data_IF_805265962784
#
_entry.id   IF_805265962784
#
_cell.length_a   1.000
_cell.length_b   1.000
_cell.length_c   1.000
_cell.angle_alpha   90.00
_cell.angle_beta   90.00
_cell.angle_gamma   90.00
#
_symmetry.space_group_name_H-M   'P 1'
#
loop_
_entity.id
_entity.type
_entity.pdbx_description
1 polymer ?
#
# COMPACT_ATOMS: atom_id res chain seq x y z
N UNK A 1 19.45 -24.34 -11.17
CA UNK A 1 20.97 -23.90 -10.77
C UNK A 1 21.25 -22.81 -9.73
N UNK A 2 22.79 -23.40 -8.86
CA UNK A 2 23.02 -22.90 -7.76
C UNK A 2 23.82 -21.25 -8.24
N UNK A 3 23.32 -20.23 -7.66
CA UNK A 3 24.09 -18.88 -7.78
C UNK A 3 23.66 -18.47 -6.52
N UNK A 4 24.47 -17.06 -6.85
CA UNK A 4 24.55 -15.99 -5.59
C UNK A 4 23.29 -15.38 -5.80
N UNK A 5 22.78 -14.89 -4.36
CA UNK A 5 21.96 -14.05 -4.44
C UNK A 5 21.92 -13.55 -3.03
N UNK A 6 21.89 -12.21 -3.35
CA UNK A 6 21.82 -11.01 -2.35
C UNK A 6 20.56 -11.26 -1.40
N UNK A 7 20.73 -11.29 0.28
CA UNK A 7 20.13 -11.39 1.76
C UNK A 7 20.10 -9.95 1.35
N UNK A 8 19.48 -9.21 1.09
CA UNK A 8 18.62 -7.83 1.69
C UNK A 8 17.60 -7.68 2.31
N UNK A 9 17.60 -6.71 3.52
CA UNK A 9 16.34 -6.63 4.11
C UNK A 9 16.90 -4.84 4.54
N UNK A 10 15.21 -4.61 4.96
CA UNK A 10 15.17 -2.77 5.11
C UNK A 10 16.60 -2.47 6.19
N UNK A 11 16.77 -1.37 6.75
CA UNK A 11 17.32 -0.77 7.87
C UNK A 11 16.20 -0.44 8.63
N UNK A 12 16.00 -1.22 9.33
CA UNK A 12 14.71 -0.99 10.56
C UNK A 12 14.57 0.27 11.40
N UNK A 13 16.01 0.94 11.31
CA UNK A 13 16.44 2.26 11.95
C UNK A 13 15.70 3.42 11.33
N UNK A 14 16.23 3.32 9.85
CA UNK A 14 15.76 3.51 8.80
C UNK A 14 14.30 4.13 8.56
N UNK A 15 13.96 3.10 8.61
CA UNK A 15 12.65 2.44 8.20
C UNK A 15 11.55 3.26 9.81
N UNK A 16 11.87 3.07 10.61
CA UNK A 16 11.26 3.76 11.96
C UNK A 16 10.91 5.62 11.57
N UNK A 17 11.91 6.10 10.92
CA UNK A 17 12.50 7.26 10.53
C UNK A 17 11.18 7.50 9.08
N UNK A 18 10.83 6.72 8.20
CA UNK A 18 9.99 6.92 7.61
C UNK A 18 11.09 7.26 6.36
N UNK A 19 12.65 6.91 6.32
CA UNK A 19 12.99 6.21 5.20
C UNK A 19 13.23 5.11 4.55
N UNK A 20 12.99 4.54 3.28
CA UNK A 20 13.16 3.58 2.94
C UNK A 20 14.41 2.85 2.43
N UNK A 21 15.17 2.36 3.34
CA UNK A 21 16.63 1.87 2.85
C UNK A 21 16.66 0.60 3.36
N UNK A 22 17.24 -0.26 2.19
CA UNK A 22 17.76 -1.02 1.72
C UNK A 22 18.95 -1.64 1.94
N UNK A 23 19.28 -2.52 2.76
CA UNK A 23 20.66 -2.75 3.34
C UNK A 23 21.29 -4.41 2.76
N UNK A 24 22.38 -4.25 1.81
CA UNK A 24 22.99 -5.85 2.06
C UNK A 24 23.53 -6.05 3.59
N UNK A 25 22.63 -7.51 3.76
CA UNK A 25 23.35 -7.79 4.78
C UNK A 25 24.15 -9.25 4.48
N UNK A 26 24.12 -9.82 3.63
CA UNK A 26 24.54 -11.13 3.19
C UNK A 26 24.71 -11.52 1.74
N UNK A 27 25.80 -12.19 1.12
CA UNK A 27 25.59 -12.89 -0.09
C UNK A 27 25.69 -13.84 -0.13
N UNK A 28 24.51 -15.02 -0.53
CA UNK A 28 24.29 -16.90 -0.53
C UNK A 28 24.39 -17.03 -1.87
N UNK A 29 24.52 -18.53 -1.31
CA UNK A 29 24.73 -19.49 -2.58
C UNK A 29 23.03 -19.97 -2.28
N UNK A 30 22.01 -19.16 -3.33
CA UNK A 30 20.49 -20.03 -3.39
C UNK A 30 20.41 -20.69 -4.73
N UNK A 31 19.33 -21.46 -4.74
CA UNK A 31 18.61 -21.53 -6.15
C UNK A 31 18.02 -20.85 -7.05
N UNK A 32 18.95 -21.10 -7.69
CA UNK A 32 17.47 -20.26 -9.34
C UNK A 32 16.56 -20.85 -9.62
N UNK A 33 15.53 -20.16 -9.28
CA UNK A 33 14.40 -20.97 -9.93
C UNK A 33 13.46 -19.72 -10.53
N UNK A 34 13.48 -20.04 -11.44
CA UNK A 34 12.62 -18.65 -12.37
C UNK A 34 11.20 -18.08 -11.90
N UNK A 35 10.39 -19.07 -11.44
CA UNK A 35 8.75 -19.24 -10.93
C UNK A 35 8.74 -19.17 -9.53
N UNK A 36 9.66 -19.79 -8.29
CA UNK A 36 9.15 -20.27 -7.04
C UNK A 36 9.98 -19.10 -6.16
N UNK A 37 10.53 -17.88 -6.91
CA UNK A 37 11.19 -16.76 -6.08
C UNK A 37 10.60 -15.92 -6.23
N UNK A 38 10.01 -15.26 -5.06
CA UNK A 38 9.51 -14.22 -5.04
C UNK A 38 10.18 -12.97 -5.30
N UNK A 39 9.71 -11.64 -6.24
CA UNK A 39 10.28 -10.95 -7.23
C UNK A 39 10.92 -9.70 -5.79
N UNK A 40 11.86 -9.50 -5.85
CA UNK A 40 12.51 -8.46 -5.22
C UNK A 40 11.85 -7.30 -5.40
N UNK A 41 11.18 -6.22 -4.68
CA UNK A 41 10.78 -5.30 -4.50
C UNK A 41 11.39 -4.13 -5.51
N UNK A 42 11.30 -3.86 -6.53
CA UNK A 42 11.53 -2.69 -7.69
C UNK A 42 11.48 -1.25 -6.97
N UNK A 43 12.32 -0.44 -6.47
CA UNK A 43 12.13 0.95 -6.44
C UNK A 43 12.20 1.38 -7.67
N UNK A 44 11.25 1.59 -8.19
CA UNK A 44 10.66 2.43 -9.32
C UNK A 44 11.12 3.93 -8.90
N UNK A 45 11.94 4.60 -9.77
CA UNK A 45 11.68 5.99 -9.35
C UNK A 45 10.56 6.85 -10.60
N UNK A 46 9.60 7.15 -9.71
CA UNK A 46 8.69 8.15 -10.20
C UNK A 46 9.00 9.30 -10.81
N UNK A 47 8.56 9.92 -11.77
CA UNK A 47 8.70 11.33 -12.07
C UNK A 47 7.51 12.40 -11.08
N UNK A 48 8.12 13.27 -10.35
CA UNK A 48 6.94 13.73 -9.49
C UNK A 48 6.01 14.36 -10.19
N UNK A 49 6.09 15.02 -10.72
CA UNK A 49 4.87 15.54 -11.64
C UNK A 49 3.76 14.53 -11.84
N UNK A 50 3.69 13.43 -12.57
CA UNK A 50 3.02 11.89 -11.84
C UNK A 50 2.03 11.45 -11.05
N UNK A 51 2.82 11.93 -9.86
CA UNK A 51 2.25 11.63 -8.28
C UNK A 51 1.55 12.81 -8.39
N UNK A 52 2.11 14.20 -8.56
CA UNK A 52 1.07 15.32 -8.53
C UNK A 52 0.30 15.19 -8.96
N UNK A 53 -0.44 15.29 -10.09
CA UNK A 53 -1.62 14.77 -10.81
C UNK A 53 -2.32 13.99 -10.17
N UNK A 54 -2.01 12.38 -9.77
CA UNK A 54 -2.90 11.35 -9.32
C UNK A 54 -3.56 12.17 -7.96
N UNK A 55 -2.37 13.06 -7.23
CA UNK A 55 -2.99 13.66 -5.80
C UNK A 55 -4.46 14.44 -5.87
N UNK A 56 -3.81 15.59 -7.06
CA UNK A 56 -5.09 16.22 -7.70
C UNK A 56 -6.35 15.54 -7.86
N UNK A 57 -5.93 14.97 -8.74
CA UNK A 57 -7.31 14.09 -9.39
C UNK A 57 -7.93 13.14 -7.84
N UNK A 58 -7.28 12.56 -6.72
CA UNK A 58 -7.51 12.03 -5.87
C UNK A 58 -8.59 13.13 -4.53
N UNK A 59 -7.73 14.54 -4.40
CA UNK A 59 -8.05 15.05 -3.40
C UNK A 59 -9.70 15.81 -4.00
N UNK A 60 -9.56 16.05 -5.28
CA UNK A 60 -10.90 16.72 -6.03
C UNK A 60 -12.02 15.71 -6.23
N UNK A 61 -11.46 14.55 -5.89
CA UNK A 61 -12.83 13.87 -5.79
C UNK A 61 -12.93 13.06 -4.16
N UNK A 62 -12.29 13.12 -3.68
CA UNK A 62 -12.78 13.44 -2.00
C UNK A 62 -14.13 13.98 -1.85
N UNK A 63 -15.18 13.13 -1.29
CA UNK A 63 -16.46 13.66 -1.25
C UNK A 63 -16.50 13.92 0.69
N UNK A 64 -17.27 15.18 0.64
CA UNK A 64 -17.72 15.06 2.67
C UNK A 64 -18.43 13.79 2.93
N UNK A 65 -18.33 13.65 4.51
CA UNK A 65 -18.87 12.40 5.17
C UNK A 65 -18.35 11.29 5.11
N UNK A 66 -17.90 11.10 4.35
CA UNK A 66 -17.02 10.06 3.55
C UNK A 66 -15.58 9.46 4.44
N UNK A 67 -15.48 8.58 5.25
CA UNK A 67 -14.23 7.84 6.01
C UNK A 67 -12.92 7.79 4.74
N UNK A 68 -12.34 8.00 4.74
CA UNK A 68 -11.02 7.47 3.60
C UNK A 68 -9.64 7.16 4.46
N UNK A 69 -9.58 5.41 4.08
CA UNK A 69 -8.95 4.89 4.60
C UNK A 69 -7.23 4.90 3.59
N UNK A 70 -6.45 5.37 3.69
CA UNK A 70 -5.19 5.70 2.64
C UNK A 70 -4.59 4.30 3.74
N UNK A 71 -4.49 3.26 2.73
CA UNK A 71 -3.44 2.39 2.68
C UNK A 71 -1.54 2.99 3.13
N UNK A 72 -0.48 1.87 3.14
CA UNK A 72 0.48 2.07 2.69
C UNK A 72 1.07 2.60 1.92
N UNK A 73 2.32 3.07 1.55
CA UNK A 73 2.78 3.67 0.27
C UNK A 73 3.44 4.48 -0.41
N UNK A 74 4.41 4.59 -0.92
CA UNK A 74 4.94 6.24 -1.03
C UNK A 74 3.84 6.98 -2.16
N UNK A 75 2.86 6.53 -2.65
CA UNK A 75 1.93 7.52 -3.90
C UNK A 75 0.90 7.91 -2.49
N UNK A 76 0.24 7.21 -1.81
CA UNK A 76 -0.71 7.45 -1.29
C UNK A 76 -0.15 8.27 -0.19
N UNK A 77 1.13 8.05 0.35
CA UNK A 77 1.83 9.14 1.06
C UNK A 77 1.91 10.62 0.41
N UNK A 78 2.32 11.03 -0.70
CA UNK A 78 2.34 11.63 -1.82
C UNK A 78 0.72 12.43 -1.50
N UNK A 79 0.21 11.57 -1.20
CA UNK A 79 -1.60 12.43 -1.15
C UNK A 79 -1.63 13.11 0.13
N UNK A 80 -1.48 12.36 0.96
CA UNK A 80 -1.73 13.03 2.78
C UNK A 80 -0.65 13.67 2.96
N UNK A 81 1.19 14.01 1.82
CA UNK A 81 1.18 15.32 2.55
C UNK A 81 0.50 16.29 1.80
N UNK A 82 0.04 16.70 0.30
CA UNK A 82 -0.55 17.16 -0.33
C UNK A 82 -2.44 17.87 0.29
N UNK A 83 -2.63 17.06 1.50
CA UNK A 83 -3.41 17.30 1.78
C UNK A 83 -2.97 18.22 3.36
N UNK A 84 -1.35 18.57 3.37
CA UNK A 84 -1.06 19.13 4.72
C UNK A 84 -0.65 18.26 5.61
N UNK A 85 -0.48 16.73 5.53
CA UNK A 85 -0.49 15.84 6.44
C UNK A 85 0.93 15.21 6.11
N UNK A 86 2.06 15.49 7.09
CA UNK A 86 3.27 15.64 7.13
C UNK A 86 3.63 14.60 8.09
N UNK A 87 3.42 13.81 9.10
CA UNK A 87 3.99 13.16 9.68
C UNK A 87 3.63 11.55 9.32
N UNK A 88 3.17 11.14 8.80
CA UNK A 88 3.03 9.72 8.37
C UNK A 88 4.15 9.30 7.53
N UNK A 89 4.42 7.68 7.99
CA UNK A 89 4.97 6.65 7.82
C UNK A 89 4.75 6.10 6.62
N UNK A 90 5.49 5.70 5.55
CA UNK A 90 4.84 5.04 4.30
C UNK A 90 4.19 3.38 4.85
N UNK A 91 4.66 2.70 5.84
CA UNK A 91 4.10 1.89 6.49
C UNK A 91 2.63 2.21 7.34
N UNK A 92 2.42 3.30 7.11
CA UNK A 92 0.83 3.74 8.06
C UNK A 92 -0.32 3.39 7.73
N UNK A 93 -1.37 3.04 8.15
CA UNK A 93 -2.42 3.33 7.59
C UNK A 93 -3.43 4.10 8.19
N UNK A 94 -3.39 5.45 7.31
CA UNK A 94 -4.08 6.86 7.84
C UNK A 94 -5.71 6.64 7.61
N UNK A 95 -6.64 7.68 8.64
CA UNK A 95 -7.73 7.85 8.49
C UNK A 95 -8.25 9.26 8.05
N UNK A 96 -8.70 9.74 7.22
CA UNK A 96 -9.00 10.71 6.43
C UNK A 96 -10.88 11.21 6.33
N UNK A 97 -11.28 12.33 6.69
CA UNK A 97 -12.77 12.81 6.11
C UNK A 97 -12.72 13.93 6.38
N UNK A 98 -13.30 14.44 5.39
CA UNK A 98 -13.51 16.15 5.03
C UNK A 98 -12.19 16.86 5.03
N UNK A 99 -11.24 15.91 4.13
CA UNK A 99 -9.90 16.35 3.95
C UNK A 99 -9.03 16.44 4.60
N UNK A 100 -9.33 16.35 6.10
CA UNK A 100 -8.66 16.43 7.53
C UNK A 100 -8.57 14.98 8.27
N UNK A 101 -6.93 14.78 8.66
CA UNK A 101 -7.10 13.76 9.33
C UNK A 101 -7.52 13.51 10.68
N UNK A 102 -8.08 12.23 10.48
CA UNK A 102 -8.80 12.14 11.65
C UNK A 102 -8.00 10.74 12.92
N UNK A 103 -7.38 10.13 11.88
CA UNK A 103 -6.12 8.93 12.59
C UNK A 103 -5.31 8.67 12.01
N UNK A 104 -3.70 9.09 12.78
CA UNK A 104 -2.22 8.70 12.11
C UNK A 104 -2.46 7.00 12.05
N UNK A 105 -1.52 6.18 11.92
CA UNK A 105 -1.17 5.16 12.25
C UNK A 105 -2.35 4.42 12.77
N UNK A 106 -3.15 4.28 11.55
CA UNK A 106 -4.55 3.16 12.16
C UNK A 106 -4.20 1.99 12.54
N UNK A 107 -4.73 1.32 13.80
CA UNK A 107 -4.61 0.30 13.48
C UNK A 107 -5.46 -0.97 12.99
N UNK A 108 -5.67 -2.35 13.39
CA UNK A 108 -7.23 -2.71 12.83
C UNK A 108 -8.60 -2.66 13.70
N UNK A 109 -8.72 -2.43 15.19
CA UNK A 109 -9.77 -1.74 15.92
C UNK A 109 -10.03 -0.53 15.47
N UNK A 110 -9.02 0.25 14.92
CA UNK A 110 -9.36 1.26 15.15
C UNK A 110 -10.37 1.58 13.46
N UNK A 111 -9.80 0.92 12.56
CA UNK A 111 -10.34 0.93 11.22
C UNK A 111 -11.89 -0.02 11.35
N UNK A 112 -12.37 -0.97 12.57
CA UNK A 112 -13.23 -1.96 12.92
C UNK A 112 -14.71 -0.83 13.66
N UNK A 113 -13.70 0.46 14.11
CA UNK A 113 -14.83 1.37 14.86
C UNK A 113 -15.08 2.38 14.00
N UNK A 114 -15.09 2.43 12.67
CA UNK A 114 -15.65 3.34 11.87
C UNK A 114 -17.28 2.65 11.55
N UNK A 115 -18.00 3.74 11.47
CA UNK A 115 -19.58 3.70 10.95
C UNK A 115 -19.47 4.82 9.79
N UNK A 116 -20.32 4.07 9.24
CA UNK A 116 -20.68 5.24 7.79
C UNK A 116 -20.36 4.73 6.52
N UNK A 117 -20.22 5.67 5.12
CA UNK A 117 -19.82 5.21 3.79
C UNK A 117 -18.17 5.36 4.34
N UNK A 118 -17.47 3.88 3.95
CA UNK A 118 -15.98 4.05 3.97
C UNK A 118 -15.26 3.74 2.68
N UNK A 119 -14.12 4.55 2.41
CA UNK A 119 -13.44 3.77 1.41
C UNK A 119 -11.80 3.79 1.46
N UNK A 120 -11.33 3.14 0.21
CA UNK A 120 -9.72 2.60 0.83
C UNK A 120 -9.13 3.30 -0.40
N UNK A 121 -8.06 3.61 -0.11
CA UNK A 121 -7.54 3.84 -1.29
C UNK A 121 -6.05 3.18 -0.59
N UNK A 122 -5.81 2.59 -2.00
CA UNK A 122 -4.28 1.35 -1.98
C UNK A 122 -3.74 1.36 -2.90
N UNK A 123 -2.21 1.56 -3.03
CA UNK A 123 -1.44 1.04 -3.74
C UNK A 123 -0.90 0.17 -4.05
N UNK A 124 -0.38 -1.04 -5.37
CA UNK A 124 -0.48 -2.02 -5.70
C UNK A 124 1.51 -1.81 -5.45
N UNK A 125 1.78 -3.02 -4.58
CA UNK A 125 3.45 -3.43 -4.54
C UNK A 125 3.49 -3.57 -5.99
N UNK A 126 5.20 -2.54 -6.66
CA UNK A 126 5.58 -3.16 -7.78
C UNK A 126 5.94 -4.49 -8.54
N UNK A 127 5.80 -5.08 -8.86
CA UNK A 127 6.43 -6.23 -10.01
C UNK A 127 5.15 -7.46 -9.28
N UNK A 128 4.84 -7.45 -8.00
CA UNK A 128 4.45 -8.55 -7.33
C UNK A 128 2.79 -8.38 -7.05
N UNK A 129 2.62 -6.67 -7.30
CA UNK A 129 0.58 -6.71 -7.88
C UNK A 129 -0.04 -6.81 -6.58
N UNK A 130 0.38 -7.27 -5.37
CA UNK A 130 -0.39 -7.20 -4.35
C UNK A 130 -1.05 -6.08 -3.96
N UNK A 131 -2.40 -5.81 -3.99
CA UNK A 131 -3.15 -4.70 -3.60
C UNK A 131 -3.36 -4.73 -1.67
N UNK A 132 -3.58 -5.84 -1.76
CA UNK A 132 -3.98 -6.42 -0.06
C UNK A 132 -3.52 -7.36 0.30
N UNK A 133 -2.32 -7.82 1.37
CA UNK A 133 -1.41 -8.89 1.33
C UNK A 133 -1.24 -8.74 2.75
N UNK A 134 -0.55 -10.21 3.01
CA UNK A 134 -0.60 -10.42 4.73
C UNK A 134 0.17 -9.11 6.11
N UNK A 135 1.15 -8.22 4.93
CA UNK A 135 1.93 -7.17 5.56
C UNK A 135 0.73 -5.73 5.45
N UNK A 136 -0.55 -6.24 5.66
CA UNK A 136 -1.75 -5.15 5.84
C UNK A 136 -2.36 -5.25 7.13
N UNK A 137 -2.11 -5.64 7.82
CA UNK A 137 -3.31 -6.76 8.39
C UNK A 137 -4.39 -5.48 9.13
N UNK A 138 -4.02 -4.54 9.24
CA UNK A 138 -4.73 -3.54 9.78
C UNK A 138 -6.37 -3.38 8.79
N UNK A 139 -5.83 -3.66 7.85
CA UNK A 139 -7.24 -3.97 6.49
C UNK A 139 -7.47 -5.22 6.57
N UNK A 140 -8.45 -6.02 8.00
CA UNK A 140 -8.26 -6.99 8.15
C UNK A 140 -9.81 -7.60 7.49
N UNK A 141 -10.14 -8.59 7.29
CA UNK A 141 -11.38 -9.48 6.64
C UNK A 141 -13.02 -8.61 7.12
N UNK A 142 -12.54 -8.31 8.48
CA UNK A 142 -13.83 -7.57 9.19
C UNK A 142 -14.24 -6.54 8.57
N UNK A 143 -13.10 -5.37 8.25
CA UNK A 143 -13.44 -3.95 7.73
C UNK A 143 -14.04 -4.42 6.13
N UNK A 144 -13.28 -5.39 5.73
CA UNK A 144 -13.60 -5.70 4.06
C UNK A 144 -14.81 -6.24 3.91
N UNK A 145 -15.27 -7.05 5.21
CA UNK A 145 -16.83 -6.80 5.11
C UNK A 145 -17.76 -6.23 4.62
N UNK A 146 -17.77 -5.04 5.23
CA UNK A 146 -18.02 -3.65 5.58
C UNK A 146 -18.54 -2.68 3.88
N UNK A 147 -17.34 -2.99 3.14
CA UNK A 147 -16.98 -2.32 1.93
C UNK A 147 -17.40 -3.27 0.71
N UNK A 148 -17.83 -2.44 -0.43
CA UNK A 148 -17.70 -3.90 -1.68
C UNK A 148 -16.60 -3.31 -2.62
N UNK A 149 -16.30 -4.07 -3.68
CA UNK A 149 -14.98 -3.70 -4.78
C UNK A 149 -15.02 -2.12 -5.07
N UNK A 150 -16.03 -1.74 -5.28
CA UNK A 150 -15.92 0.03 -5.73
C UNK A 150 -15.59 0.61 -4.87
N UNK A 151 -15.71 0.35 -3.44
CA UNK A 151 -15.42 1.06 -2.13
C UNK A 151 -13.50 1.38 -2.19
N UNK A 152 -12.94 0.81 -3.05
CA UNK A 152 -11.69 0.38 -2.93
C UNK A 152 -11.20 1.30 -4.13
N UNK A 153 -10.72 2.24 -3.72
CA UNK A 153 -9.78 3.05 -4.89
C UNK A 153 -8.36 2.60 -4.85
N UNK A 154 -7.92 2.47 -6.32
CA UNK A 154 -6.45 1.94 -6.59
C UNK A 154 -5.73 3.17 -7.33
N UNK A 155 -4.81 3.38 -6.32
CA UNK A 155 -4.01 4.47 -7.44
C UNK A 155 -2.53 3.85 -7.73
N UNK A 156 -2.17 4.02 -8.98
CA UNK A 156 -0.46 3.97 -9.18
C UNK A 156 -0.04 4.61 -10.30
N UNK A 157 1.16 5.51 -9.94
CA UNK A 157 1.98 5.69 -11.67
C UNK A 157 2.03 4.69 -13.02
N UNK A 158 1.66 4.78 -14.13
CA UNK A 158 2.05 4.35 -14.82
C UNK A 158 2.93 3.12 -15.23
N UNK A 159 4.23 3.63 -14.71
CA UNK A 159 5.26 2.85 -14.99
C UNK A 159 5.10 1.72 -13.76
N UNK A 160 4.46 1.69 -12.67
CA UNK A 160 4.29 0.74 -11.44
C UNK A 160 3.49 -0.22 -12.59
N UNK A 161 2.44 0.30 -12.95
CA UNK A 161 1.10 -0.84 -13.66
C UNK A 161 1.99 -1.68 -14.65
N UNK A 162 2.66 -1.15 -15.32
CA UNK A 162 3.28 -1.79 -16.38
C UNK A 162 4.16 -2.89 -15.89
N UNK A 163 4.69 -2.68 -14.83
CA UNK A 163 5.57 -3.61 -14.14
C UNK A 163 4.65 -5.27 -13.41
N UNK A 164 3.24 -4.62 -13.63
CA UNK A 164 2.38 -5.79 -12.61
C UNK A 164 1.47 -6.30 -13.95
N UNK A 165 2.06 -8.26 -13.72
CA UNK A 165 0.81 -8.91 -14.60
C UNK A 165 -0.36 -9.09 -14.16
N UNK A 166 -0.74 -8.86 -12.80
CA UNK A 166 -2.55 -9.42 -12.35
C UNK A 166 -2.02 -8.67 -10.71
N UNK A 167 -3.39 -7.68 -10.80
CA UNK A 167 -3.33 -7.63 -9.33
C UNK A 167 -3.95 -8.67 -8.57
N UNK A 168 -3.01 -8.74 -6.97
CA UNK A 168 -3.24 -9.68 -6.20
C UNK A 168 -3.99 -9.64 -4.71
N UNK A 169 -4.97 -10.34 -4.24
CA UNK A 169 -5.42 -9.94 -2.94
C UNK A 169 -5.20 -11.31 -2.13
N UNK A 170 -4.57 -10.88 -0.99
CA UNK A 170 -4.56 -12.15 -0.09
C UNK A 170 -4.85 -11.76 1.29
N UNK A 171 -5.95 -11.94 1.79
CA UNK A 171 -6.76 -11.15 3.44
C UNK A 171 -7.10 -12.71 4.44
N UNK A 172 -6.07 -13.42 3.91
CA UNK A 172 -6.58 -14.97 4.85
C UNK A 172 -7.22 -15.35 4.89
N UNK A 173 -8.74 -14.85 4.54
CA UNK A 173 -9.96 -15.38 4.73
C UNK A 173 -10.86 -15.31 2.74
N UNK A 174 -11.05 -16.70 2.23
CA UNK A 174 -11.43 -17.39 1.12
C UNK A 174 -12.78 -16.31 0.36
N UNK A 175 -13.56 -16.49 1.76
CA UNK A 175 -14.93 -15.63 0.80
C UNK A 175 -14.50 -14.48 0.54
N UNK A 176 -13.96 -13.80 1.93
CA UNK A 176 -13.44 -11.96 1.10
C UNK A 176 -12.40 -11.88 -0.37
N UNK A 177 -11.54 -12.83 -0.11
CA UNK A 177 -10.61 -12.79 -1.24
C UNK A 177 -11.75 -13.02 -2.47
N UNK A 178 -12.90 -13.67 -2.58
CA UNK A 178 -13.50 -14.05 -3.86
C UNK A 178 -14.39 -12.89 -3.90
N UNK A 179 -14.94 -12.01 -2.92
CA UNK A 179 -15.79 -10.90 -2.39
C UNK A 179 -15.35 -10.33 -3.03
N UNK A 180 -13.85 -9.84 -3.42
CA UNK A 180 -13.19 -8.28 -4.04
C UNK A 180 -12.28 -8.76 -5.23
N UNK A 181 -12.19 -10.27 -5.77
CA UNK A 181 -11.64 -10.48 -6.61
C UNK A 181 -12.49 -10.42 -8.12
#
# INVERSE_FOLDING_TARGET
KIVEGEILDVDEEEYRKGRYVVKLYYITLTVASDNLLAPSKDEISYEEAELEEIADYVIENLKNDIFYILGPGSTVKYIEKKLGIYNTNFLSVDIVKNKQLIKSNANYFDLLDLTGELKIILTPIGKQGFILGRGNQEIGPKLLQKINKTDIIIISPLKKVYTIDCLRIDTGDKFIAEKLS
#
